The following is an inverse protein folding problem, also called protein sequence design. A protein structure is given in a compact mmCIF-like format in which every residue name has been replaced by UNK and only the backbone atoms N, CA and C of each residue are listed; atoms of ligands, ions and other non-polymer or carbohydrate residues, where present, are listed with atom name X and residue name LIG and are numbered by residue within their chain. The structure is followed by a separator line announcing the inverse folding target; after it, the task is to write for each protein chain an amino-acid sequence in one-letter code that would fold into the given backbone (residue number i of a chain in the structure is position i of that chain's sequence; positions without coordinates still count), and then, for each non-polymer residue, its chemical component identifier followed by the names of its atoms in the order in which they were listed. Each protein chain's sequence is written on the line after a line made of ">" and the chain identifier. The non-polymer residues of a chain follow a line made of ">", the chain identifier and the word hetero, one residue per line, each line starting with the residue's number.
data_IF_721425449235
#
_entry.id   IF_721425449235
#
_cell.length_a   1.000
_cell.length_b   1.000
_cell.length_c   1.000
_cell.angle_alpha   90.00
_cell.angle_beta   90.00
_cell.angle_gamma   90.00
#
_symmetry.space_group_name_H-M   'P 1'
#
loop_
_entity.id
_entity.type
_entity.pdbx_description
1 polymer ?
#
# COMPACT_ATOMS: atom_id res chain seq x y z
N UNK A 1 -1.90 -19.06 40.90
CA UNK A 1 -2.05 -18.58 39.49
C UNK A 1 -2.77 -19.45 38.14
N UNK A 2 -3.20 -20.93 38.71
CA UNK A 2 -3.97 -21.30 37.96
C UNK A 2 -5.75 -21.09 37.95
N UNK A 3 -5.59 -20.93 39.14
CA UNK A 3 -7.23 -20.16 39.70
C UNK A 3 -7.95 -19.11 39.25
N UNK A 4 -6.93 -18.26 38.49
CA UNK A 4 -7.58 -17.14 37.53
C UNK A 4 -7.64 -16.95 35.98
N UNK A 5 -7.27 -17.99 35.47
CA UNK A 5 -7.01 -18.08 33.98
C UNK A 5 -7.32 -19.38 33.42
N UNK A 6 -7.54 -20.23 34.21
CA UNK A 6 -8.30 -21.28 33.81
C UNK A 6 -7.04 -22.38 32.83
N UNK A 7 -7.81 -23.35 32.70
CA UNK A 7 -6.98 -24.89 32.07
C UNK A 7 -6.34 -24.66 31.07
N UNK A 8 -6.38 -23.47 30.16
CA UNK A 8 -5.83 -22.36 28.69
C UNK A 8 -4.53 -21.81 29.08
N UNK A 9 -4.23 -21.22 29.69
CA UNK A 9 -3.70 -20.15 30.46
C UNK A 9 -3.80 -18.88 29.30
N UNK A 10 -2.82 -18.22 29.98
CA UNK A 10 -2.94 -16.85 29.02
C UNK A 10 -2.78 -16.74 27.62
N UNK A 11 -1.51 -17.15 27.20
CA UNK A 11 -0.95 -17.47 25.96
C UNK A 11 -1.69 -18.02 24.41
N UNK A 12 -2.97 -18.77 25.25
CA UNK A 12 -3.56 -19.41 24.40
C UNK A 12 -4.80 -18.53 24.34
N UNK A 13 -5.52 -18.08 25.53
CA UNK A 13 -6.39 -16.92 25.03
C UNK A 13 -6.61 -16.29 24.32
N UNK A 14 -5.14 -15.57 24.43
CA UNK A 14 -5.21 -14.49 23.35
C UNK A 14 -4.57 -14.58 21.71
N UNK A 15 -4.39 -15.97 21.67
CA UNK A 15 -4.17 -16.60 20.47
C UNK A 15 -5.52 -16.95 20.01
N UNK A 16 -6.86 -17.39 20.79
CA UNK A 16 -7.96 -17.57 20.53
C UNK A 16 -8.45 -15.97 20.57
N UNK A 17 -8.09 -14.73 21.10
CA UNK A 17 -8.26 -13.58 20.98
C UNK A 17 -7.27 -12.45 19.80
N UNK A 18 -7.53 -12.98 18.72
CA UNK A 18 -6.85 -12.50 17.68
C UNK A 18 -6.36 -10.86 18.00
N UNK A 19 -8.03 -10.07 18.27
CA UNK A 19 -8.16 -8.29 18.03
C UNK A 19 -7.29 -7.97 19.33
N UNK A 20 -7.56 -8.44 20.16
CA UNK A 20 -6.47 -8.01 21.53
C UNK A 20 -5.10 -8.35 21.30
N UNK A 21 -4.50 -9.70 20.72
CA UNK A 21 -3.10 -9.93 20.38
C UNK A 21 -3.06 -8.87 19.63
N UNK A 22 -3.20 -8.70 18.40
CA UNK A 22 -2.47 -7.73 17.20
C UNK A 22 -2.24 -6.40 18.38
N UNK A 23 -3.53 -5.75 19.02
CA UNK A 23 -3.32 -4.68 19.51
C UNK A 23 -1.81 -4.46 20.91
N UNK A 24 -1.77 -5.35 21.87
CA UNK A 24 -0.19 -6.31 22.25
C UNK A 24 0.48 -6.03 21.62
N UNK A 25 0.32 -6.43 20.23
CA UNK A 25 1.72 -6.61 19.63
C UNK A 25 2.29 -5.23 19.28
N UNK A 26 1.24 -4.46 18.41
CA UNK A 26 1.66 -3.21 18.30
C UNK A 26 2.22 -2.45 19.31
N UNK A 27 1.83 -2.50 20.56
CA UNK A 27 2.07 -1.94 21.67
C UNK A 27 3.56 -2.57 21.91
N UNK A 28 3.25 -3.77 21.91
CA UNK A 28 5.18 -4.31 22.07
C UNK A 28 6.17 -3.75 21.05
N UNK A 29 5.95 -3.86 19.77
CA UNK A 29 6.51 -3.11 18.97
C UNK A 29 6.87 -1.57 19.02
N UNK A 30 5.99 -0.76 19.37
CA UNK A 30 6.05 0.70 19.98
C UNK A 30 7.27 0.38 21.09
N UNK A 31 6.89 -0.11 22.40
CA UNK A 31 8.26 -0.08 23.55
C UNK A 31 9.36 -0.83 22.32
N UNK A 32 9.74 -1.60 21.34
CA UNK A 32 10.87 -1.49 20.74
C UNK A 32 11.37 -0.42 20.21
N UNK A 33 10.55 0.09 19.20
CA UNK A 33 10.88 1.39 18.72
C UNK A 33 11.43 2.96 19.81
N UNK A 34 11.18 2.55 21.21
CA UNK A 34 11.69 3.11 22.20
C UNK A 34 12.73 2.90 22.86
N UNK A 35 13.36 2.26 22.68
CA UNK A 35 14.50 1.32 23.31
C UNK A 35 15.62 2.07 22.75
N UNK A 36 16.81 1.68 23.11
CA UNK A 36 18.09 2.55 23.10
C UNK A 36 19.16 1.82 22.59
N UNK A 37 19.10 0.22 22.24
CA UNK A 37 20.02 -0.70 21.87
C UNK A 37 19.08 -0.87 20.60
N UNK A 38 18.70 -0.11 19.74
CA UNK A 38 18.27 -0.28 18.26
C UNK A 38 19.54 -0.23 17.68
N UNK A 39 19.02 -1.15 16.13
CA UNK A 39 19.78 -1.98 15.30
C UNK A 39 20.80 -2.53 16.06
N UNK A 40 21.10 -3.25 17.06
CA UNK A 40 21.72 -4.72 17.58
C UNK A 40 21.03 -5.71 17.23
N UNK A 41 21.36 -6.77 17.04
CA UNK A 41 21.29 -8.11 17.11
C UNK A 41 19.77 -8.86 18.00
N UNK A 42 20.20 -8.32 19.04
CA UNK A 42 19.00 -8.58 20.10
C UNK A 42 17.68 -7.95 19.47
N UNK A 43 17.83 -6.22 19.16
CA UNK A 43 16.38 -5.66 19.39
C UNK A 43 16.31 -6.19 17.70
N UNK A 44 17.08 -6.81 17.12
CA UNK A 44 15.94 -6.88 16.01
C UNK A 44 15.50 -8.81 15.91
N UNK A 45 15.90 -9.36 17.12
CA UNK A 45 15.40 -10.78 17.38
C UNK A 45 14.30 -10.69 18.36
N UNK A 46 14.12 -9.62 19.00
CA UNK A 46 13.12 -9.28 19.91
C UNK A 46 11.63 -8.61 18.66
N UNK A 47 12.54 -7.70 17.85
CA UNK A 47 11.38 -7.23 16.74
C UNK A 47 10.68 -8.40 15.81
N UNK A 48 11.58 -9.45 15.53
CA UNK A 48 11.36 -10.34 15.15
C UNK A 48 10.31 -11.50 15.48
N UNK A 49 10.50 -11.56 16.92
CA UNK A 49 9.66 -12.62 18.28
C UNK A 49 8.58 -11.76 18.19
N UNK A 50 8.24 -10.67 18.48
CA UNK A 50 7.05 -9.84 18.28
C UNK A 50 6.11 -9.94 17.37
N UNK A 51 7.05 -8.99 16.07
CA UNK A 51 6.26 -8.94 15.00
C UNK A 51 5.06 -10.34 14.35
N UNK A 52 5.58 -11.68 14.61
CA UNK A 52 4.88 -12.71 14.12
C UNK A 52 4.22 -12.79 14.87
N UNK A 53 3.20 -12.01 15.70
CA UNK A 53 1.94 -12.10 16.26
C UNK A 53 1.10 -11.06 15.72
N UNK A 54 1.59 -10.37 14.86
CA UNK A 54 0.68 -9.48 13.91
C UNK A 54 0.28 -9.63 13.18
N UNK A 55 -1.02 -10.12 13.32
CA UNK A 55 -2.17 -10.36 12.50
C UNK A 55 -3.07 -9.32 11.95
N UNK A 56 -3.61 -8.99 11.00
CA UNK A 56 -4.90 -8.39 10.54
C UNK A 56 -6.03 -9.47 10.57
N UNK A 57 -7.09 -9.87 11.68
CA UNK A 57 -8.39 -10.81 11.67
C UNK A 57 -9.37 -9.83 11.13
N UNK A 58 -10.07 -10.95 10.32
CA UNK A 58 -11.29 -10.70 10.15
C UNK A 58 -12.31 -10.12 11.13
N UNK A 59 -12.29 -9.84 12.32
CA UNK A 59 -12.58 -9.28 13.51
C UNK A 59 -12.19 -7.76 13.95
N UNK A 60 -11.67 -7.03 12.83
CA UNK A 60 -10.53 -5.78 13.32
C UNK A 60 -10.71 -5.04 13.90
N UNK A 61 -10.17 -4.67 14.92
CA UNK A 61 -10.34 -3.45 16.17
C UNK A 61 -10.63 -2.36 15.53
N UNK A 62 -11.29 -1.35 16.85
CA UNK A 62 -11.65 -0.04 16.42
C UNK A 62 -10.68 0.75 15.69
N UNK A 63 -11.31 1.74 15.20
CA UNK A 63 -10.28 3.35 15.29
C UNK A 63 -9.06 3.64 15.47
N UNK A 64 -8.95 3.10 16.92
CA UNK A 64 -7.45 3.69 17.57
C UNK A 64 -6.59 2.43 17.35
N UNK A 65 -7.32 1.39 17.19
CA UNK A 65 -5.79 0.34 16.76
C UNK A 65 -5.88 0.29 15.48
N UNK A 66 -6.36 0.91 14.12
CA UNK A 66 -5.74 1.77 12.77
C UNK A 66 -4.72 2.66 12.90
N UNK A 67 -4.98 3.95 14.20
CA UNK A 67 -3.92 4.47 14.25
C UNK A 67 -2.84 4.26 14.79
N UNK A 68 -3.01 3.20 16.22
CA UNK A 68 -1.73 2.65 16.48
C UNK A 68 -0.95 1.94 15.86
N UNK A 69 -1.46 0.62 14.91
CA UNK A 69 -0.85 0.38 13.95
C UNK A 69 -0.44 0.76 13.02
N UNK A 70 -0.76 2.40 12.11
CA UNK A 70 0.05 3.17 11.02
C UNK A 70 1.06 3.25 11.72
N UNK A 71 0.54 4.30 13.10
CA UNK A 71 2.11 4.71 13.23
C UNK A 71 2.96 3.75 13.85
N UNK A 72 3.06 2.55 14.58
CA UNK A 72 3.69 1.51 14.65
C UNK A 72 4.60 1.06 13.43
N UNK A 73 3.69 0.43 12.46
CA UNK A 73 4.38 -0.12 11.51
C UNK A 73 5.23 0.89 10.34
N UNK A 74 4.06 1.97 9.93
CA UNK A 74 4.80 2.98 9.53
C UNK A 74 6.33 3.57 9.77
N UNK A 75 6.89 3.33 11.41
CA UNK A 75 7.80 4.00 11.52
C UNK A 75 8.78 2.73 11.82
N UNK A 76 8.44 1.70 12.72
CA UNK A 76 9.22 0.19 12.20
C UNK A 76 9.80 0.27 10.66
N UNK A 77 8.66 -0.14 9.47
CA UNK A 77 9.58 0.17 8.78
C UNK A 77 10.35 1.01 7.83
N UNK A 78 10.36 1.85 8.11
CA UNK A 78 11.42 3.19 8.14
C UNK A 78 13.06 2.45 8.87
N UNK A 79 12.28 2.48 10.22
CA UNK A 79 13.89 2.10 11.01
C UNK A 79 14.66 0.61 10.64
N UNK A 80 13.83 -0.58 10.50
CA UNK A 80 14.58 -1.46 10.31
C UNK A 80 13.62 -1.99 9.05
N UNK A 81 14.38 -1.62 7.93
CA UNK A 81 14.74 -1.59 6.90
C UNK A 81 14.51 -3.55 6.39
N UNK A 82 15.31 -4.20 6.77
CA UNK A 82 15.78 -5.89 6.29
C UNK A 82 14.17 -6.26 6.68
N UNK A 83 13.66 -6.07 7.06
CA UNK A 83 12.21 -6.99 7.49
C UNK A 83 11.15 -6.56 6.66
N UNK A 84 11.50 -6.76 5.56
CA UNK A 84 9.87 -6.49 4.27
C UNK A 84 8.67 -6.68 4.58
N UNK A 85 8.48 -7.38 5.55
CA UNK A 85 7.06 -7.85 5.97
C UNK A 85 6.23 -6.49 6.80
N UNK A 86 6.85 -6.44 7.48
CA UNK A 86 6.21 -4.91 8.56
C UNK A 86 6.13 -3.62 7.05
N UNK A 87 6.97 -3.33 5.96
CA UNK A 87 6.33 -2.69 5.09
C UNK A 87 5.25 -3.35 4.29
N UNK A 88 4.95 -4.30 4.30
CA UNK A 88 3.62 -5.00 3.54
C UNK A 88 2.59 -4.89 4.24
N UNK A 89 2.65 -4.89 5.68
CA UNK A 89 1.41 -4.73 6.80
C UNK A 89 1.60 -3.40 7.06
N UNK A 90 2.13 -2.50 6.50
CA UNK A 90 2.18 -1.06 7.08
C UNK A 90 1.48 -0.55 5.92
N UNK A 91 1.44 -1.28 4.70
CA UNK A 91 0.71 -1.01 3.36
C UNK A 91 -1.02 -1.43 3.31
N UNK A 92 -1.08 -2.57 3.94
CA UNK A 92 -2.13 -3.51 4.35
C UNK A 92 -3.22 -2.64 5.23
N UNK A 93 -2.16 -2.18 6.48
CA UNK A 93 -2.81 -1.09 7.54
C UNK A 93 -3.53 -0.24 6.48
N UNK A 94 -2.76 0.30 5.74
CA UNK A 94 -3.26 2.15 5.31
C UNK A 94 -4.67 1.06 4.16
N UNK A 95 -4.51 0.21 3.31
CA UNK A 95 -5.07 0.06 2.27
C UNK A 95 -6.62 -0.21 2.90
N UNK A 96 -6.57 -1.46 3.40
CA UNK A 96 -7.33 -2.24 4.13
C UNK A 96 -8.22 -2.08 5.19
N UNK A 97 -7.76 -0.89 6.42
CA UNK A 97 -8.24 -0.97 7.87
C UNK A 97 -8.53 0.38 7.66
N UNK A 98 -7.93 1.43 7.45
CA UNK A 98 -7.87 2.52 7.44
C UNK A 98 -9.43 3.38 6.67
N UNK A 99 -9.26 2.44 4.99
CA UNK A 99 -10.57 2.83 4.13
C UNK A 99 -11.55 2.39 4.45
N UNK A 100 -11.65 0.92 5.18
CA UNK A 100 -12.85 0.38 5.81
C UNK A 100 -13.43 0.88 7.01
N UNK A 101 -12.37 1.02 8.45
CA UNK A 101 -13.04 1.63 9.23
C UNK A 101 -13.39 3.04 9.16
N UNK A 102 -13.06 3.88 8.40
CA UNK A 102 -13.13 4.90 8.33
C UNK A 102 -12.53 5.91 9.13
N UNK A 103 -11.11 5.28 9.54
CA UNK A 103 -9.98 5.90 10.28
C UNK A 103 -9.80 7.30 9.77
N UNK A 104 -9.33 8.69 10.52
CA UNK A 104 -9.08 9.67 9.80
C UNK A 104 -7.19 9.50 10.56
N UNK A 105 -6.37 10.17 10.01
CA UNK A 105 -5.24 10.11 9.94
C UNK A 105 -5.05 11.58 11.10
N UNK A 106 -3.75 11.51 12.06
CA UNK A 106 -3.29 12.56 12.53
C UNK A 106 -2.13 13.14 11.56
N UNK A 107 -2.05 14.47 11.82
CA UNK A 107 -0.44 14.86 11.15
C UNK A 107 0.50 13.59 11.47
N UNK A 108 0.86 13.20 12.39
CA UNK A 108 1.83 12.53 13.18
C UNK A 108 1.55 11.25 12.27
N UNK A 109 0.16 10.80 12.15
CA UNK A 109 0.55 9.43 11.14
C UNK A 109 0.81 9.94 9.65
N UNK A 110 0.06 10.68 8.89
CA UNK A 110 0.97 11.29 7.68
C UNK A 110 2.00 11.21 8.04
N UNK A 111 3.33 11.87 8.81
CA UNK A 111 4.36 12.57 8.59
C UNK A 111 5.07 10.91 8.29
N UNK A 112 5.00 9.62 9.65
CA UNK A 112 5.34 7.94 9.14
C UNK A 112 4.47 7.90 8.23
N UNK A 113 3.48 8.01 7.07
CA UNK A 113 3.35 7.31 6.38
C UNK A 113 4.29 7.73 4.96
N UNK A 114 4.47 9.28 4.81
CA UNK A 114 5.02 9.89 4.59
C UNK A 114 6.71 9.64 4.38
N UNK A 115 7.43 8.82 5.44
CA UNK A 115 8.33 8.84 5.79
C UNK A 115 9.04 7.24 5.11
N UNK A 116 8.04 5.93 4.98
CA UNK A 116 7.76 5.46 4.81
C UNK A 116 7.72 4.98 3.15
N UNK A 117 6.89 6.02 2.46
CA UNK A 117 7.01 5.82 1.13
C UNK A 117 8.38 6.75 0.70
N UNK A 118 8.68 7.63 1.12
CA UNK A 118 9.93 8.14 0.49
C UNK A 118 10.87 7.69 0.59
N UNK A 119 11.26 6.65 1.35
CA UNK A 119 12.45 5.46 0.74
C UNK A 119 12.51 4.67 -0.08
N UNK A 120 10.75 3.89 -0.40
CA UNK A 120 10.30 2.61 -1.05
C UNK A 120 10.83 3.66 -2.79
N UNK A 121 10.26 5.04 -2.77
CA UNK A 121 10.45 5.96 -4.26
C UNK A 121 11.99 6.28 -4.45
N UNK A 122 12.67 5.97 -3.26
CA UNK A 122 14.48 5.89 -3.76
C UNK A 122 15.20 5.10 -4.01
N UNK A 123 14.55 3.86 -3.73
CA UNK A 123 15.14 2.55 -4.01
C UNK A 123 13.98 1.45 -5.29
N UNK A 124 13.92 2.06 -6.37
CA UNK A 124 13.60 1.67 -7.22
C UNK A 124 14.55 0.64 -7.59
N UNK A 125 14.46 -0.56 -8.13
CA UNK A 125 15.51 -1.53 -8.63
C UNK A 125 14.77 -2.70 -9.49
N UNK A 126 14.27 -2.73 -10.43
CA UNK A 126 13.80 -3.51 -11.38
C UNK A 126 14.25 -5.07 -11.26
N UNK A 127 15.42 -5.11 -11.05
CA UNK A 127 15.91 -6.70 -11.21
C UNK A 127 15.56 -7.06 -9.62
N UNK A 128 14.33 -6.96 -8.71
CA UNK A 128 13.91 -7.40 -7.56
C UNK A 128 12.72 -8.03 -8.41
N UNK A 129 12.03 -7.91 -9.57
CA UNK A 129 11.16 -8.20 -10.42
C UNK A 129 9.74 -7.98 -9.77
N UNK A 130 8.56 -8.41 -10.03
CA UNK A 130 7.35 -8.68 -9.44
C UNK A 130 7.73 -8.22 -7.43
N UNK A 131 8.18 -8.42 -7.12
CA UNK A 131 8.11 -7.95 -5.24
C UNK A 131 8.50 -5.95 -5.60
N UNK A 132 9.92 -5.55 -6.30
CA UNK A 132 9.77 -4.58 -6.91
C UNK A 132 8.49 -3.39 -7.41
N UNK A 133 7.42 -4.40 -8.14
CA UNK A 133 6.69 -3.85 -8.70
C UNK A 133 5.20 -3.71 -7.67
N UNK A 134 5.18 -4.65 -7.03
CA UNK A 134 4.29 -4.78 -5.49
C UNK A 134 4.87 -3.60 -4.49
N UNK A 135 5.96 -3.23 -3.94
CA UNK A 135 6.48 -2.57 -3.50
C UNK A 135 6.27 -1.32 -3.82
N UNK A 136 6.32 -0.73 -4.95
CA UNK A 136 6.07 1.02 -5.78
C UNK A 136 4.94 1.34 -6.01
N UNK A 137 3.95 -0.09 -6.55
CA UNK A 137 2.76 0.82 -6.72
C UNK A 137 2.15 0.50 -5.29
N UNK A 138 2.25 0.05 -4.31
CA UNK A 138 1.96 0.12 -2.83
C UNK A 138 2.36 1.32 -2.43
N UNK A 139 3.26 1.96 -3.04
CA UNK A 139 4.04 3.33 -2.31
C UNK A 139 2.87 4.57 -2.72
N UNK A 140 2.58 4.44 -4.34
CA UNK A 140 2.16 4.91 -5.22
C UNK A 140 0.33 5.35 -4.11
N UNK A 141 -0.21 3.58 -3.95
CA UNK A 141 -1.07 3.64 -3.48
C UNK A 141 -1.40 4.62 -1.99
N UNK A 142 -0.29 4.61 -0.76
CA UNK A 142 0.13 5.06 0.14
C UNK A 142 -0.20 6.81 -0.19
N UNK A 143 0.58 7.13 -1.19
CA UNK A 143 0.74 8.46 -1.40
C UNK A 143 -0.25 8.93 -1.89
N UNK A 144 -1.35 8.60 -2.65
CA UNK A 144 -2.81 8.91 -2.93
C UNK A 144 -3.50 9.15 -2.08
N UNK A 145 -3.64 8.15 -0.89
CA UNK A 145 -4.02 7.59 0.18
C UNK A 145 -4.16 9.05 1.29
N UNK A 146 -2.68 9.54 0.97
CA UNK A 146 -1.97 10.65 1.85
C UNK A 146 -2.57 12.30 1.89
N UNK A 147 -2.64 12.19 0.41
CA UNK A 147 -3.29 13.75 -0.40
C UNK A 147 -4.50 13.52 -0.30
N UNK A 148 -5.08 12.48 -0.14
CA UNK A 148 -6.81 12.31 -0.18
C UNK A 148 -7.34 12.70 1.08
N UNK A 149 -6.63 12.05 1.92
CA UNK A 149 -6.79 12.49 3.62
C UNK A 149 -6.68 13.44 4.18
N UNK A 150 -5.30 14.05 3.05
CA UNK A 150 -4.93 15.55 3.90
C UNK A 150 -6.52 16.49 3.35
N UNK A 151 -6.72 16.47 1.80
CA UNK A 151 -7.63 17.23 1.08
C UNK A 151 -9.11 17.43 1.13
N UNK A 152 -9.42 16.33 2.18
CA UNK A 152 -10.97 15.84 2.19
C UNK A 152 -10.99 17.01 3.72
N UNK A 153 -10.03 16.85 4.37
CA UNK A 153 -10.24 17.65 5.49
C UNK A 153 -10.60 16.90 6.73
N UNK A 154 -10.60 15.65 6.61
CA UNK A 154 -11.23 14.44 7.43
C UNK A 154 -9.85 14.57 8.66
N UNK A 155 -8.86 14.83 8.39
CA UNK A 155 -7.50 14.98 9.28
C UNK A 155 -7.30 16.34 10.49
N UNK A 156 -8.55 16.85 10.02
CA UNK A 156 -8.39 18.19 10.73
C UNK A 156 -7.05 19.08 10.79
N UNK A 157 -6.43 18.92 9.68
CA UNK A 157 -4.59 19.37 9.77
C UNK A 157 -4.89 20.84 10.22
N UNK A 158 -3.73 21.57 10.38
CA UNK A 158 -3.59 22.91 10.65
C UNK A 158 -3.17 23.49 9.09
N UNK A 159 -3.83 24.67 8.95
CA UNK A 159 -3.80 25.34 7.46
C UNK A 159 -2.04 25.18 7.12
N UNK A 160 -1.14 25.32 7.78
CA UNK A 160 0.70 24.94 7.40
C UNK A 160 0.69 23.48 7.43
N UNK A 161 0.70 22.69 8.11
CA UNK A 161 0.59 20.94 8.17
C UNK A 161 -0.46 20.48 6.59
N UNK A 162 -1.31 21.31 6.17
CA UNK A 162 -1.70 20.84 5.15
C UNK A 162 -1.28 21.23 3.73
N UNK A 163 -0.43 22.72 4.01
CA UNK A 163 0.33 22.98 2.99
C UNK A 163 1.40 22.57 2.87
N UNK A 164 2.07 21.86 3.55
CA UNK A 164 2.94 21.30 3.75
C UNK A 164 2.95 19.55 3.08
N UNK A 165 1.94 18.97 3.69
CA UNK A 165 1.58 17.82 2.69
C UNK A 165 1.16 17.72 1.45
N UNK A 166 0.53 18.84 1.07
CA UNK A 166 -0.39 19.12 -0.56
C UNK A 166 1.04 19.45 -1.21
N UNK A 167 2.31 20.35 -0.64
CA UNK A 167 3.55 20.45 -1.78
C UNK A 167 4.19 19.23 -1.70
N UNK A 168 4.36 18.70 -0.21
CA UNK A 168 5.31 17.49 -0.53
C UNK A 168 4.39 16.15 -1.61
N UNK A 169 3.30 16.33 -1.53
CA UNK A 169 3.06 15.30 -2.36
C UNK A 169 2.25 15.86 -3.73
N UNK A 170 2.65 16.91 -4.22
CA UNK A 170 2.52 17.08 -5.54
C UNK A 170 3.98 17.10 -6.31
N UNK A 171 4.76 17.24 -5.31
CA UNK A 171 6.24 16.25 -5.57
C UNK A 171 6.75 15.04 -6.23
N UNK A 172 5.88 14.84 -4.77
CA UNK A 172 6.29 13.12 -4.83
C UNK A 172 5.41 12.53 -5.85
N UNK A 173 4.21 13.48 -6.12
CA UNK A 173 3.60 12.56 -7.68
C UNK A 173 4.22 12.66 -9.08
N UNK A 174 5.25 13.86 -9.32
CA UNK A 174 5.76 13.75 -10.29
C UNK A 174 7.01 12.81 -10.24
N UNK A 175 7.34 12.39 -9.11
CA UNK A 175 8.32 11.66 -9.01
C UNK A 175 7.39 9.70 -9.41
N UNK A 176 6.59 9.58 -8.94
CA UNK A 176 5.83 8.70 -9.14
C UNK A 176 4.99 8.51 -10.35
N UNK A 177 5.06 9.22 -11.49
CA UNK A 177 5.07 9.86 -12.69
C UNK A 177 6.20 9.30 -13.27
N UNK A 178 7.20 10.17 -13.12
CA UNK A 178 8.51 9.75 -13.86
C UNK A 178 8.41 7.91 -13.62
N UNK A 179 9.02 7.38 -12.17
CA UNK A 179 8.46 6.34 -12.56
C UNK A 179 7.95 5.27 -13.03
N UNK A 180 6.70 5.42 -13.06
CA UNK A 180 5.54 4.59 -14.47
C UNK A 180 6.35 4.83 -15.61
N UNK A 181 6.51 6.16 -15.89
CA UNK A 181 6.99 6.45 -17.48
C UNK A 181 8.63 5.70 -17.90
N UNK A 182 9.61 5.32 -16.86
CA UNK A 182 10.51 4.69 -16.88
C UNK A 182 10.24 3.27 -16.57
N UNK A 183 9.42 2.67 -16.49
CA UNK A 183 9.24 1.21 -15.97
C UNK A 183 9.19 0.50 -16.84
N UNK A 184 10.05 -0.77 -16.99
CA UNK A 184 10.53 -1.67 -17.67
C UNK A 184 9.78 -2.90 -17.24
N UNK A 185 8.94 -3.05 -17.92
CA UNK A 185 7.91 -4.28 -17.95
C UNK A 185 8.52 -5.40 -18.14
N UNK A 186 9.73 -6.00 -18.70
CA UNK A 186 10.39 -7.18 -18.92
C UNK A 186 10.60 -7.74 -17.99
N UNK A 187 10.54 -8.77 -17.38
CA UNK A 187 11.13 -9.66 -16.47
C UNK A 187 10.76 -9.07 -15.14
N UNK A 188 9.65 -8.12 -14.79
CA UNK A 188 8.97 -7.96 -13.36
C UNK A 188 8.05 -9.19 -13.00
N UNK A 189 7.68 -10.41 -13.71
CA UNK A 189 7.53 -11.44 -13.61
C UNK A 189 7.30 -12.40 -13.01
N UNK A 190 9.33 -12.08 -12.58
CA UNK A 190 10.51 -12.72 -11.86
C UNK A 190 9.06 -13.14 -10.16
N UNK A 191 9.39 -14.08 -9.46
CA UNK A 191 9.05 -14.18 -8.51
C UNK A 191 7.46 -14.07 -8.12
N UNK A 192 6.52 -13.98 -9.15
CA UNK A 192 5.07 -13.96 -9.32
C UNK A 192 4.52 -14.73 -8.62
N UNK A 193 4.74 -16.08 -8.90
CA UNK A 193 4.46 -17.49 -8.40
C UNK A 193 5.60 -17.99 -7.78
N UNK A 194 4.82 -18.75 -6.48
CA UNK A 194 5.46 -19.25 -5.68
C UNK A 194 6.25 -20.36 -5.88
N UNK A 195 5.76 -21.28 -6.82
CA UNK A 195 6.08 -22.80 -6.80
C UNK A 195 6.25 -23.12 -8.48
N UNK A 196 5.94 -22.06 -9.51
CA UNK A 196 5.59 -22.61 -10.81
C UNK A 196 6.83 -21.83 -11.41
N UNK A 197 6.97 -22.40 -12.99
CA UNK A 197 8.59 -21.75 -13.60
C UNK A 197 7.76 -20.92 -14.32
N UNK A 198 9.10 -19.68 -15.13
CA UNK A 198 9.50 -19.07 -15.54
C UNK A 198 8.34 -18.69 -16.69
N UNK A 199 7.71 -19.65 -17.74
CA UNK A 199 6.46 -19.91 -18.80
C UNK A 199 5.19 -19.62 -18.15
N UNK A 200 5.07 -20.02 -16.94
CA UNK A 200 3.74 -19.86 -16.17
C UNK A 200 3.72 -18.29 -15.53
N UNK A 201 4.38 -17.68 -14.76
CA UNK A 201 4.79 -16.44 -14.47
C UNK A 201 4.23 -15.72 -15.73
N UNK A 202 4.79 -15.79 -16.89
CA UNK A 202 4.91 -14.76 -18.42
C UNK A 202 3.34 -14.74 -18.46
N UNK A 203 2.63 -15.94 -18.58
CA UNK A 203 1.03 -15.96 -19.11
C UNK A 203 0.22 -15.39 -17.52
N UNK A 204 0.11 -15.54 -16.59
CA UNK A 204 -0.38 -15.22 -15.73
C UNK A 204 0.10 -13.72 -15.17
N UNK A 205 1.20 -13.11 -15.77
CA UNK A 205 1.67 -12.22 -15.18
C UNK A 205 0.47 -10.56 -15.71
N UNK A 206 0.04 -10.67 -16.88
CA UNK A 206 -0.71 -9.73 -17.11
C UNK A 206 -1.96 -9.77 -15.90
N UNK A 207 -2.73 -10.80 -15.40
CA UNK A 207 -3.98 -10.86 -14.60
C UNK A 207 -3.38 -9.92 -13.24
N UNK A 208 -2.08 -10.68 -12.94
CA UNK A 208 -1.42 -9.78 -11.03
C UNK A 208 -1.38 -7.95 -11.49
N UNK A 209 -0.35 -7.67 -12.58
CA UNK A 209 -0.24 -6.47 -12.35
C UNK A 209 -1.10 -5.56 -13.14
N UNK A 210 -1.94 -6.16 -13.95
CA UNK A 210 -3.31 -5.07 -13.69
C UNK A 210 -3.91 -5.18 -12.48
N UNK A 211 -4.33 -6.09 -11.97
CA UNK A 211 -4.82 -6.10 -10.27
C UNK A 211 -4.32 -4.94 -9.25
N UNK A 212 -2.98 -5.16 -9.70
CA UNK A 212 -2.20 -3.96 -9.07
C UNK A 212 -2.50 -3.11 -9.33
N UNK A 213 -2.00 -2.40 -10.72
CA UNK A 213 -2.22 -1.18 -11.35
C UNK A 213 -3.93 -0.84 -11.22
N UNK A 214 -4.98 -1.37 -11.14
CA UNK A 214 -6.06 -0.89 -10.53
C UNK A 214 -6.17 -0.49 -8.73
N UNK A 215 -5.63 -1.83 -8.08
CA UNK A 215 -6.05 -1.54 -6.94
C UNK A 215 -5.44 -0.37 -6.31
N UNK A 216 -3.91 -0.42 -6.10
CA UNK A 216 -2.75 0.41 -5.68
C UNK A 216 -3.02 1.76 -6.23
N UNK A 217 -3.25 2.08 -8.02
CA UNK A 217 -3.43 3.33 -8.79
C UNK A 217 -4.43 3.85 -9.39
N UNK A 218 -5.21 3.26 -10.30
CA UNK A 218 -6.64 3.88 -10.73
C UNK A 218 -7.81 3.96 -9.70
N UNK A 219 -7.90 3.02 -8.84
CA UNK A 219 -9.03 2.98 -7.84
C UNK A 219 -8.61 4.12 -7.09
N UNK A 220 -7.49 4.48 -6.59
CA UNK A 220 -7.15 5.29 -5.36
C UNK A 220 -6.87 6.90 -6.51
N UNK A 221 -6.74 6.73 -7.73
CA UNK A 221 -6.77 8.24 -8.07
C UNK A 221 -8.25 8.24 -8.65
N UNK A 222 -9.11 7.63 -8.68
CA UNK A 222 -10.83 7.80 -9.19
C UNK A 222 -10.85 8.28 -7.60
N UNK A 223 -10.84 7.42 -6.59
CA UNK A 223 -11.23 8.03 -4.98
C UNK A 223 -10.98 9.71 -5.15
N UNK A 224 -9.38 9.17 -4.99
CA UNK A 224 -8.80 11.04 -5.09
C UNK A 224 -9.44 12.36 -5.84
N UNK A 225 -9.97 11.89 -7.12
CA UNK A 225 -10.72 13.03 -7.99
C UNK A 225 -12.01 13.17 -7.91
N UNK A 226 -13.25 11.96 -6.73
CA UNK A 226 -14.42 11.95 -6.13
C UNK A 226 -14.23 12.86 -4.98
N UNK A 227 -12.91 13.90 -4.63
CA UNK A 227 -12.83 14.55 -3.35
C UNK A 227 -13.19 15.95 -3.49
N UNK A 228 -13.66 17.08 -2.89
CA UNK A 228 -13.44 18.01 -3.01
C UNK A 228 -12.26 18.76 -3.62
N UNK A 229 -11.45 19.39 -4.08
CA UNK A 229 -10.34 19.59 -4.63
C UNK A 229 -9.44 18.65 -5.62
N UNK A 230 -9.92 17.49 -5.19
CA UNK A 230 -8.78 16.40 -5.45
C UNK A 230 -8.44 16.57 -7.04
N UNK A 231 -9.43 17.28 -7.94
CA UNK A 231 -9.28 17.13 -9.15
C UNK A 231 -7.94 18.05 -9.92
N UNK A 232 -8.03 19.06 -8.76
CA UNK A 232 -6.90 19.64 -9.12
C UNK A 232 -5.41 19.11 -9.02
N UNK A 233 -5.47 18.32 -8.42
CA UNK A 233 -4.32 17.27 -8.27
C UNK A 233 -3.81 16.22 -9.05
N UNK A 234 -4.72 16.25 -10.05
CA UNK A 234 -4.85 14.95 -11.04
C UNK A 234 -4.41 15.68 -12.88
N UNK A 235 -3.29 15.30 -12.99
CA UNK A 235 -3.00 16.13 -14.19
C UNK A 235 -3.32 14.98 -15.34
N UNK A 236 -3.83 15.95 -16.66
CA UNK A 236 -3.81 14.71 -18.00
C UNK A 236 -2.62 14.08 -18.15
N UNK A 237 -1.47 14.44 -17.69
CA UNK A 237 -0.07 14.12 -18.00
C UNK A 237 -0.23 12.37 -17.25
N UNK A 238 -0.96 12.42 -15.75
CA UNK A 238 -0.64 11.79 -14.98
C UNK A 238 -1.83 10.21 -15.54
N UNK A 239 -2.73 10.95 -15.72
CA UNK A 239 -3.75 9.59 -16.70
C UNK A 239 -3.10 9.50 -17.84
N UNK A 240 -2.24 9.34 -18.80
CA UNK A 240 -1.83 9.55 -19.82
C UNK A 240 -0.41 8.31 -19.68
N UNK A 241 0.10 8.76 -18.30
CA UNK A 241 1.32 7.69 -18.15
C UNK A 241 1.15 6.37 -17.62
N UNK A 242 -0.27 6.27 -16.77
CA UNK A 242 -0.83 5.34 -16.32
C UNK A 242 -1.65 4.81 -17.41
N UNK A 243 -2.37 4.98 -18.44
CA UNK A 243 -2.29 4.20 -20.06
C UNK A 243 -1.17 3.94 -20.07
N UNK A 244 -0.42 4.74 -20.47
CA UNK A 244 0.96 4.15 -21.25
C UNK A 244 1.32 3.11 -20.69
N UNK A 245 1.96 3.02 -19.36
CA UNK A 245 1.86 2.18 -18.31
C UNK A 245 1.23 0.74 -18.13
N UNK A 246 0.09 0.71 -18.75
CA UNK A 246 -0.58 -1.00 -19.11
C UNK A 246 -0.45 -0.87 -20.09
N UNK A 247 -0.70 0.03 -21.27
CA UNK A 247 -0.26 -0.50 -23.05
C UNK A 247 0.97 -0.93 -23.03
N UNK A 248 2.47 -0.87 -22.26
CA UNK A 248 3.37 -1.42 -22.42
C UNK A 248 3.99 -2.63 -22.06
N UNK A 249 3.08 -3.00 -20.44
CA UNK A 249 2.80 -4.25 -19.92
C UNK A 249 1.98 -5.13 -20.92
N UNK A 250 1.04 -4.54 -21.83
CA UNK A 250 0.28 -5.83 -22.86
C UNK A 250 1.29 -5.69 -23.70
N UNK A 251 2.40 -4.87 -24.40
CA UNK A 251 3.00 -5.37 -25.16
C UNK A 251 4.49 -6.57 -24.71
N UNK A 252 4.63 -6.24 -23.50
CA UNK A 252 5.47 -7.08 -23.28
C UNK A 252 5.26 -8.53 -22.71
N UNK A 253 3.97 -8.47 -22.18
CA UNK A 253 3.09 -10.22 -22.29
C UNK A 253 2.38 -10.19 -23.08
N UNK A 254 2.13 -10.13 -23.86
CA UNK A 254 1.02 -10.23 -25.29
C UNK A 254 0.19 -11.76 -24.60
N UNK A 255 0.49 -12.68 -24.65
CA UNK A 255 -0.46 -13.64 -24.45
C UNK A 255 -0.92 -13.93 -23.16
N UNK A 256 -1.84 -13.18 -22.65
CA UNK A 256 -2.32 -13.93 -21.00
C UNK A 256 -2.95 -14.99 -20.96
N UNK A 257 -3.37 -15.43 -20.27
CA UNK A 257 -3.77 -17.13 -19.88
C UNK A 257 -5.24 -16.63 -20.10
N UNK A 258 -6.40 -17.11 -21.01
CA UNK A 258 -7.56 -17.37 -20.61
C UNK A 258 -7.79 -17.95 -19.25
N UNK A 259 -8.39 -16.88 -18.62
CA UNK A 259 -8.90 -17.50 -16.59
C UNK A 259 -9.81 -18.60 -16.86
N UNK A 260 -10.65 -18.40 -18.00
CA UNK A 260 -11.37 -20.10 -18.29
C UNK A 260 -10.48 -21.67 -18.11
N UNK A 261 -9.59 -21.50 -18.69
CA UNK A 261 -8.88 -22.46 -18.63
C UNK A 261 -7.65 -22.58 -17.41
N UNK A 262 -7.54 -20.88 -17.03
CA UNK A 262 -5.95 -20.97 -15.73
C UNK A 262 -6.94 -21.15 -14.47
N UNK A 263 -8.13 -20.90 -14.13
CA UNK A 263 -8.85 -21.02 -12.95
C UNK A 263 -8.34 -21.32 -11.72
N UNK A 264 -7.21 -21.87 -11.49
CA UNK A 264 -6.17 -22.99 -10.37
C UNK A 264 -5.11 -21.80 -9.95
N UNK A 265 -4.36 -20.71 -11.40
CA UNK A 265 -3.42 -20.39 -11.23
C UNK A 265 -3.85 -18.70 -10.67
N UNK A 266 -4.64 -18.13 -11.08
CA UNK A 266 -4.96 -16.57 -11.26
C UNK A 266 -6.14 -16.37 -10.01
N UNK A 267 -5.50 -15.79 -8.63
CA UNK A 267 -6.58 -15.79 -7.53
C UNK A 267 -7.15 -14.30 -7.98
N UNK A 268 -6.48 -13.17 -8.44
CA UNK A 268 -7.31 -11.79 -8.22
C UNK A 268 -6.47 -11.42 -10.30
N UNK A 269 -7.41 -11.29 -10.59
CA UNK A 269 -7.55 -10.54 -12.04
C UNK A 269 -7.95 -9.29 -12.30
N UNK A 270 -7.42 -8.30 -12.68
CA UNK A 270 -8.48 -6.93 -12.93
C UNK A 270 -8.29 -7.25 -14.58
N UNK A 271 -7.88 -8.02 -15.36
CA UNK A 271 -7.65 -7.87 -16.75
C UNK A 271 -8.73 -7.93 -17.71
N UNK A 272 -10.13 -8.05 -16.93
CA UNK A 272 -11.58 -7.82 -17.57
C UNK A 272 -12.30 -6.48 -17.15
N UNK A 273 -11.41 -6.06 -16.45
CA UNK A 273 -11.72 -3.93 -16.19
C UNK A 273 -10.61 -3.77 -15.95
N UNK A 274 -10.15 -3.60 -16.25
CA UNK A 274 -8.93 -2.62 -16.34
C UNK A 274 -8.68 -1.18 -17.26
N UNK A 275 -9.18 -1.92 -18.85
CA UNK A 275 -9.67 -0.96 -19.59
C UNK A 275 -10.98 0.09 -19.42
N UNK A 276 -12.00 -0.52 -19.03
CA UNK A 276 -12.79 0.20 -18.77
C UNK A 276 -12.66 1.30 -17.32
N UNK A 277 -11.84 0.95 -16.09
CA UNK A 277 -11.22 1.48 -15.35
C UNK A 277 -10.56 2.87 -15.84
N UNK A 278 -9.58 2.24 -16.28
CA UNK A 278 -8.70 3.96 -17.81
C UNK A 278 -9.42 4.60 -18.15
N UNK A 279 -10.93 4.07 -18.55
CA UNK A 279 -11.71 4.94 -19.01
C UNK A 279 -12.36 5.94 -18.36
N UNK A 280 -12.99 5.10 -17.23
CA UNK A 280 -13.77 5.98 -16.39
C UNK A 280 -12.63 7.33 -15.77
N UNK A 281 -11.49 6.25 -15.46
CA UNK A 281 -10.66 7.71 -14.86
C UNK A 281 -10.23 8.90 -16.42
N UNK A 282 -9.82 8.49 -17.17
CA UNK A 282 -9.87 9.54 -18.50
C UNK A 282 -11.12 10.83 -18.50
N UNK A 283 -12.35 9.80 -17.99
CA UNK A 283 -13.56 11.22 -17.99
C UNK A 283 -14.07 11.69 -17.30
N UNK A 284 -12.80 11.67 -15.75
CA UNK A 284 -12.61 12.28 -14.98
C UNK A 284 -12.39 13.74 -15.07
N UNK A 285 -10.86 13.82 -16.32
CA UNK A 285 -10.99 15.30 -16.65
C UNK A 285 -11.63 15.96 -18.06
N UNK A 286 -12.24 14.75 -18.40
CA UNK A 286 -12.69 14.92 -19.64
C UNK A 286 -13.77 15.95 -19.64
N UNK A 287 -14.81 15.67 -18.51
CA UNK A 287 -15.93 15.90 -18.40
C UNK A 287 -16.19 17.51 -17.42
N UNK A 288 -14.85 17.74 -17.50
CA UNK A 288 -14.93 19.65 -16.73
C UNK A 288 -14.00 19.95 -18.14
N UNK A 289 -15.25 21.31 -18.21
CA UNK A 289 -14.66 22.20 -19.11
C UNK A 289 -13.67 23.26 -18.44
N UNK A 290 -12.59 23.39 -19.15
CA UNK A 290 -11.72 24.50 -18.95
C UNK A 290 -12.31 25.91 -18.03
N UNK A 291 -11.68 25.65 -17.38
CA UNK A 291 -12.23 27.37 -16.00
C UNK A 291 -10.93 28.03 -16.42
N UNK A 292 -10.60 28.14 -17.64
CA UNK A 292 -9.34 29.17 -17.74
C UNK A 292 -9.87 30.58 -18.64
N UNK A 293 -10.44 31.46 -18.17
CA UNK A 293 -10.86 32.54 -18.45
C UNK A 293 -10.14 33.79 -17.21
#
# INVERSE_FOLDING_TARGET
>A
MEGEWGDRGIQQRLLEDRATLSSLTCYGLRHMLARTDKDTEAWSDDIYTVYQYFCLGDDMPSKRFAELACKTLCQLAVEYPPHIAVYDSACLVLRDVYDRLGACHSYDTLCHARAMLERELESWDPSRGFKALQSHTAAIYVLLHCLRETISGRSQLTPTQTDAMLAWGQDTLSRAVQWLRDLEWQGLHNGCLAVLGDAAGVVVFPHIASSHLIMDIIDPLLALSSTPGGLTLISGELISVVENAWSSAQAAYPNPIDIIQGAGLVWCSGLDTIDMKLLELRATISGHPNRYD
#
